data_IF_895493719108
#
_entry.id   IF_895493719108
#
_cell.length_a   1.000
_cell.length_b   1.000
_cell.length_c   1.000
_cell.angle_alpha   90.00
_cell.angle_beta   90.00
_cell.angle_gamma   90.00
#
_symmetry.space_group_name_H-M   'P 1'
#
loop_
_entity.id
_entity.type
_entity.pdbx_description
1 polymer ?
#
# COMPACT_ATOMS: atom_id res chain seq x y z
N UNK A 1 11.41 -2.34 3.72
CA UNK A 1 9.68 -2.87 4.16
C UNK A 1 9.71 -0.83 4.29
N UNK A 2 8.44 -0.23 4.05
CA UNK A 2 7.98 0.83 3.83
C UNK A 2 7.42 1.38 5.20
N UNK A 3 7.51 2.24 5.66
CA UNK A 3 7.02 2.98 6.80
C UNK A 3 5.06 3.02 6.77
N UNK A 4 4.65 2.40 7.54
CA UNK A 4 3.02 2.39 8.03
C UNK A 4 2.64 3.90 7.60
N UNK A 5 3.54 4.86 7.44
CA UNK A 5 2.88 6.08 6.85
C UNK A 5 3.27 6.33 5.41
N UNK A 6 4.09 6.23 5.23
CA UNK A 6 4.18 5.91 3.58
C UNK A 6 3.29 4.76 3.00
N UNK A 7 3.13 3.38 3.49
CA UNK A 7 1.71 2.87 3.29
C UNK A 7 0.47 3.72 2.76
N UNK A 8 0.43 4.34 4.19
CA UNK A 8 -1.07 4.68 3.95
C UNK A 8 -1.01 6.10 3.17
N UNK A 9 0.35 6.65 3.27
CA UNK A 9 0.40 8.20 2.07
C UNK A 9 -0.13 7.28 0.23
N UNK A 10 0.35 5.63 0.18
CA UNK A 10 -0.23 5.19 -1.27
C UNK A 10 -1.25 5.51 -1.35
N UNK A 11 -2.09 4.75 -0.36
CA UNK A 11 -3.53 5.04 -0.23
C UNK A 11 -3.90 6.03 -0.50
N UNK A 12 -3.75 7.12 -0.37
CA UNK A 12 -4.36 8.17 0.14
C UNK A 12 -4.00 8.81 -0.90
N UNK A 13 -3.18 8.88 -2.21
CA UNK A 13 -2.82 9.34 -3.36
C UNK A 13 -3.81 8.58 -4.42
N UNK A 14 -4.12 7.25 -4.01
CA UNK A 14 -4.95 6.29 -4.45
C UNK A 14 -6.39 7.01 -4.66
N UNK A 15 -6.91 6.93 -3.37
CA UNK A 15 -8.43 7.41 -2.96
C UNK A 15 -8.72 8.54 -3.61
N UNK A 16 -7.36 9.28 -3.03
CA UNK A 16 -8.10 10.87 -2.70
C UNK A 16 -7.98 11.49 -3.77
N UNK A 17 -6.84 11.31 -4.64
CA UNK A 17 -6.00 12.19 -5.28
C UNK A 17 -6.14 11.65 -6.79
N UNK A 18 -6.62 10.52 -7.01
CA UNK A 18 -6.87 9.70 -8.09
C UNK A 18 -5.80 9.32 -8.82
N UNK A 19 -5.24 9.20 -7.68
CA UNK A 19 -3.54 9.21 -8.78
C UNK A 19 -3.24 7.96 -9.25
N UNK A 20 -2.62 7.70 -10.42
CA UNK A 20 -2.57 6.25 -11.06
C UNK A 20 -1.40 5.94 -10.52
N UNK A 21 -1.14 4.63 -9.72
CA UNK A 21 -0.17 3.70 -9.61
C UNK A 21 1.15 3.91 -10.15
N UNK A 22 1.62 4.15 -11.34
CA UNK A 22 2.65 4.65 -11.98
C UNK A 22 3.41 6.17 -11.54
N UNK A 23 2.00 6.81 -11.37
CA UNK A 23 2.49 8.47 -10.56
C UNK A 23 2.63 8.47 -9.11
N UNK A 24 2.24 7.27 -8.59
CA UNK A 24 2.87 7.05 -6.92
C UNK A 24 3.94 6.57 -6.92
N UNK A 25 4.23 5.56 -8.32
CA UNK A 25 5.90 4.67 -8.04
C UNK A 25 7.27 5.76 -8.25
N UNK A 26 6.61 7.11 -9.05
CA UNK A 26 7.61 8.10 -9.86
C UNK A 26 7.80 9.21 -8.64
N UNK A 27 6.89 9.37 -8.04
CA UNK A 27 6.64 10.51 -7.00
C UNK A 27 7.53 9.91 -5.44
N UNK A 28 7.18 8.64 -4.92
CA UNK A 28 7.68 8.38 -4.24
C UNK A 28 9.19 7.36 -4.39
N UNK A 29 9.52 7.23 -5.86
CA UNK A 29 10.80 6.80 -5.97
C UNK A 29 10.52 5.38 -5.46
N UNK A 30 9.52 4.88 -5.43
CA UNK A 30 9.53 3.00 -5.04
C UNK A 30 9.41 1.74 -6.22
N UNK A 31 9.72 1.07 -6.12
CA UNK A 31 8.68 -0.31 -6.83
C UNK A 31 7.66 -0.09 -7.47
N UNK A 32 7.08 0.43 -9.10
CA UNK A 32 5.94 -0.05 -9.13
C UNK A 32 4.61 -1.51 -8.84
N UNK A 33 5.48 -2.58 -8.55
CA UNK A 33 5.26 -3.62 -7.97
C UNK A 33 5.02 -3.14 -6.23
N UNK A 34 5.30 -2.38 -5.74
CA UNK A 34 5.10 -2.01 -3.98
C UNK A 34 4.04 -1.60 -4.29
N UNK A 35 4.17 -0.06 -5.44
CA UNK A 35 3.02 1.05 -5.26
C UNK A 35 1.80 0.46 -5.84
N UNK A 36 1.47 -0.58 -6.31
CA UNK A 36 0.76 -1.54 -6.62
C UNK A 36 0.34 -2.31 -5.40
N UNK A 37 1.12 -2.75 -4.89
CA UNK A 37 0.29 -4.11 -3.56
C UNK A 37 -0.58 -3.01 -2.51
N UNK A 38 0.65 -1.39 -2.35
CA UNK A 38 -0.32 -0.93 -1.39
C UNK A 38 -1.24 -0.04 -1.67
N UNK A 39 -1.73 0.13 -3.30
CA UNK A 39 -2.60 1.17 -3.50
C UNK A 39 -3.90 0.53 -3.66
N UNK A 40 -3.60 -0.77 -4.18
CA UNK A 40 -4.44 -1.85 -4.02
C UNK A 40 -5.37 -2.95 -2.81
N UNK A 41 -4.30 -2.11 -1.63
CA UNK A 41 -4.31 -3.39 -0.54
C UNK A 41 -5.58 -2.26 0.01
N UNK A 42 -7.05 -2.72 -0.37
CA UNK A 42 -8.23 -3.12 0.44
C UNK A 42 -8.35 -3.10 1.78
N UNK A 43 -7.72 -3.46 2.30
CA UNK A 43 -7.31 -4.69 3.61
C UNK A 43 -6.35 -4.64 4.38
N UNK A 44 -5.45 -3.25 5.01
CA UNK A 44 -4.37 -3.55 5.81
C UNK A 44 -4.47 -4.49 6.80
N UNK A 45 -5.55 -5.31 7.07
CA UNK A 45 -5.76 -6.34 8.70
C UNK A 45 -5.34 -7.30 8.15
N UNK A 46 -5.31 -8.00 7.03
CA UNK A 46 -5.49 -9.26 6.54
C UNK A 46 -3.64 -9.57 6.51
N UNK A 47 -3.33 -9.84 7.42
CA UNK A 47 -1.77 -11.24 7.81
C UNK A 47 -1.25 -11.10 9.16
N UNK A 48 -1.59 -11.63 10.23
CA UNK A 48 -1.70 -13.30 9.77
C UNK A 48 -2.62 -13.62 11.44
N UNK A 49 -3.61 -14.22 10.85
CA UNK A 49 -4.20 -14.68 11.99
C UNK A 49 -5.36 -16.04 11.71
N UNK A 50 -3.95 -17.17 11.43
CA UNK A 50 -3.78 -18.27 11.36
C UNK A 50 -3.08 -18.99 12.39
N UNK A 51 -3.20 -19.05 13.69
CA UNK A 51 -2.55 -20.31 14.76
C UNK A 51 -3.96 -19.93 15.89
N UNK A 52 -4.87 -20.19 15.48
CA UNK A 52 -5.90 -20.66 16.68
C UNK A 52 -4.80 -22.51 17.19
N UNK A 53 -4.11 -22.41 18.36
CA UNK A 53 -3.65 -23.86 18.66
C UNK A 53 -2.85 -23.30 19.98
N UNK A 54 -3.65 -23.28 21.06
CA UNK A 54 -2.78 -23.68 22.75
C UNK A 54 -4.28 -23.94 23.61
#
# INVERSE_FOLDING_TARGET
MLAMAQQQYIKFLRDVKDTSVSQIAEKLGVNWRTAKKYADKDNWNQEEGLSQKS
#
